data_IF_272587610446
#
_entry.id   IF_272587610446
#
_cell.length_a   1.000
_cell.length_b   1.000
_cell.length_c   1.000
_cell.angle_alpha   90.00
_cell.angle_beta   90.00
_cell.angle_gamma   90.00
#
_symmetry.space_group_name_H-M   'P 1'
#
loop_
_entity.id
_entity.type
_entity.pdbx_description
1 polymer ?
#
# COMPACT_ATOMS: atom_id res chain seq x y z
N UNK A 1 11.28 16.14 -4.37
CA UNK A 1 12.05 14.94 -4.50
C UNK A 1 10.66 14.18 -3.81
N UNK A 2 10.25 13.35 -4.75
CA UNK A 2 9.07 12.38 -4.56
C UNK A 2 9.67 10.95 -3.47
N UNK A 3 9.75 11.19 -2.57
CA UNK A 3 9.64 9.88 -1.77
C UNK A 3 8.89 8.73 -2.16
N UNK A 4 10.17 7.45 -1.82
CA UNK A 4 9.88 5.98 -2.04
C UNK A 4 8.84 5.98 -1.04
N UNK A 5 8.14 4.42 -1.48
CA UNK A 5 6.97 4.38 -0.66
C UNK A 5 7.83 3.40 0.95
N UNK A 6 9.01 3.40 0.61
CA UNK A 6 10.07 3.11 2.01
C UNK A 6 10.23 3.86 3.08
N UNK A 7 10.47 5.24 2.37
CA UNK A 7 10.54 6.71 3.17
C UNK A 7 9.30 6.95 4.03
N UNK A 8 8.31 6.30 3.02
CA UNK A 8 6.84 6.73 3.91
C UNK A 8 6.10 5.54 4.81
N UNK A 9 7.00 4.38 4.98
CA UNK A 9 6.45 3.50 5.61
C UNK A 9 5.72 3.65 6.88
N UNK A 10 6.54 4.52 7.87
CA UNK A 10 5.39 4.80 9.22
C UNK A 10 4.46 5.30 8.75
N UNK A 11 4.60 6.55 8.07
CA UNK A 11 3.25 7.22 7.58
C UNK A 11 2.09 6.99 7.32
N UNK A 12 2.44 5.65 6.16
CA UNK A 12 1.55 5.02 5.43
C UNK A 12 1.00 3.94 6.33
N UNK A 13 1.50 3.41 7.35
CA UNK A 13 0.75 2.76 8.50
C UNK A 13 -0.23 3.58 9.56
N UNK A 14 0.02 4.46 9.58
CA UNK A 14 -0.49 5.51 10.32
C UNK A 14 -1.79 6.41 9.74
N UNK A 15 -1.52 6.33 8.72
CA UNK A 15 -2.38 7.42 7.98
C UNK A 15 -3.93 6.42 7.39
N UNK A 16 -3.21 5.85 6.46
CA UNK A 16 -3.99 5.35 5.72
C UNK A 16 -5.16 4.54 6.13
N UNK A 17 -6.53 4.86 5.68
CA UNK A 17 -7.98 4.72 6.42
C UNK A 17 -8.69 3.40 6.11
N UNK A 18 -9.05 2.47 6.70
CA UNK A 18 -9.66 1.23 6.48
C UNK A 18 -9.81 0.88 5.19
N UNK A 19 -11.08 1.72 4.70
CA UNK A 19 -11.47 1.76 3.36
C UNK A 19 -10.46 2.15 2.22
N UNK A 20 -9.42 2.44 2.35
CA UNK A 20 -8.47 2.20 1.55
C UNK A 20 -7.53 1.49 1.51
N UNK A 21 -7.34 1.15 2.66
CA UNK A 21 -6.92 -0.10 2.84
C UNK A 21 -7.31 -1.41 2.13
N UNK A 22 -8.57 -1.75 2.68
CA UNK A 22 -9.59 -2.48 1.31
C UNK A 22 -9.20 -2.18 0.54
N UNK A 23 -9.54 -1.24 -0.41
CA UNK A 23 -9.51 -1.29 -1.69
C UNK A 23 -8.02 -1.76 -2.55
N UNK A 24 -7.12 -0.64 -1.75
CA UNK A 24 -5.99 -1.50 -2.23
C UNK A 24 -5.30 -2.85 -2.40
N UNK A 25 -6.31 -3.91 -1.44
CA UNK A 25 -5.76 -5.31 -1.11
C UNK A 25 -6.51 -5.63 -1.87
N UNK A 26 -7.54 -5.45 -2.54
CA UNK A 26 -8.74 -5.88 -3.51
C UNK A 26 -8.23 -5.91 -4.67
N UNK A 27 -7.72 -4.75 -5.25
CA UNK A 27 -6.49 -4.42 -6.27
C UNK A 27 -5.02 -4.55 -6.37
N UNK A 28 -4.59 -5.20 -5.33
CA UNK A 28 -3.35 -5.95 -5.31
C UNK A 28 -3.51 -6.95 -5.48
N UNK A 29 -4.79 -7.83 -5.39
CA UNK A 29 -5.29 -9.31 -5.93
C UNK A 29 -5.37 -9.39 -7.28
N UNK A 30 -6.40 -8.51 -7.21
CA UNK A 30 -7.12 -8.59 -9.16
C UNK A 30 -5.96 -8.20 -10.15
N UNK A 31 -4.76 -7.92 -9.51
CA UNK A 31 -3.46 -7.53 -10.55
C UNK A 31 -2.05 -8.44 -10.13
N UNK A 32 -2.87 -9.11 -9.52
CA UNK A 32 -1.66 -10.55 -8.86
C UNK A 32 -0.58 -10.11 -8.74
N UNK A 33 -0.46 -8.80 -7.77
CA UNK A 33 0.48 -8.17 -7.38
C UNK A 33 0.92 -9.44 -5.76
N UNK A 34 -0.54 -9.61 -5.12
CA UNK A 34 -0.37 -10.47 -4.19
C UNK A 34 -0.85 -12.06 -4.17
N UNK A 35 -0.66 -13.10 -3.20
CA UNK A 35 -1.52 -14.07 -3.42
C UNK A 35 -2.54 -13.66 -2.63
N UNK A 36 -3.78 -14.81 -3.05
CA UNK A 36 -4.27 -15.63 -2.11
C UNK A 36 -3.94 -15.41 -0.68
N UNK A 37 -3.06 -16.29 -0.58
CA UNK A 37 -2.48 -16.74 0.64
C UNK A 37 -1.71 -15.21 1.61
N UNK A 38 -1.29 -14.58 0.63
CA UNK A 38 -0.44 -13.06 1.26
C UNK A 38 -2.14 -12.46 1.69
N UNK A 39 -2.90 -11.90 1.06
CA UNK A 39 -4.37 -11.17 1.42
C UNK A 39 -4.57 -11.74 2.40
N UNK A 40 -5.13 -13.27 2.77
CA UNK A 40 -5.34 -13.91 3.90
C UNK A 40 -4.49 -13.65 5.45
N UNK A 41 -3.42 -13.90 4.89
CA UNK A 41 -2.20 -13.24 6.14
C UNK A 41 -2.52 -11.94 6.44
N UNK A 42 -2.47 -11.08 5.27
CA UNK A 42 -2.35 -9.71 5.81
C UNK A 42 -4.21 -9.06 6.51
N UNK A 43 -5.21 -9.87 6.21
CA UNK A 43 -6.64 -9.74 6.96
C UNK A 43 -6.70 -10.25 8.20
N UNK A 44 -5.54 -11.58 8.46
CA UNK A 44 -5.82 -11.78 9.79
C UNK A 44 -4.87 -11.16 10.85
N UNK A 45 -4.36 -10.20 10.38
CA UNK A 45 -3.91 -9.23 11.51
C UNK A 45 -5.05 -8.24 12.28
N UNK A 46 -4.42 -8.54 13.46
CA UNK A 46 -5.52 -7.92 15.02
C UNK A 46 -6.10 -6.13 14.27
N UNK A 47 -5.07 -5.42 13.93
CA UNK A 47 -5.90 -3.95 13.46
C UNK A 47 -4.91 -3.35 12.17
N UNK A 48 -5.80 -2.73 11.87
CA UNK A 48 -5.44 -1.93 10.72
C UNK A 48 -4.40 -1.82 10.31
N UNK A 49 -3.42 -0.61 11.46
CA UNK A 49 -1.94 -0.71 11.21
C UNK A 49 -1.11 -1.78 10.98
N UNK A 50 -1.35 -2.98 12.20
CA UNK A 50 -0.56 -4.61 11.77
C UNK A 50 -0.90 -4.66 10.17
N UNK A 51 -2.96 -4.88 9.48
CA UNK A 51 -2.23 -5.38 7.81
C UNK A 51 -2.38 -4.27 6.92
N UNK A 52 -1.57 -2.83 7.27
CA UNK A 52 -1.48 -2.10 6.40
C UNK A 52 0.16 -2.44 6.19
N UNK A 53 1.15 -2.75 7.72
CA UNK A 53 2.51 -3.13 7.52
C UNK A 53 2.59 -4.34 6.90
N UNK A 54 2.14 -5.51 7.06
CA UNK A 54 2.00 -6.85 6.64
C UNK A 54 2.01 -6.33 4.69
N UNK A 55 1.14 -5.68 3.99
CA UNK A 55 0.62 -4.99 2.90
C UNK A 55 1.90 -4.34 2.48
N UNK A 56 2.55 -3.33 3.13
CA UNK A 56 3.75 -2.54 2.39
C UNK A 56 5.07 -3.74 2.55
N UNK A 57 4.88 -4.44 3.91
CA UNK A 57 6.25 -5.45 3.24
C UNK A 57 6.12 -6.32 2.15
N UNK A 58 4.69 -6.78 2.46
CA UNK A 58 4.75 -7.95 1.40
C UNK A 58 5.20 -7.16 -0.26
N UNK A 59 4.93 -5.89 -0.57
CA UNK A 59 5.01 -5.54 -1.56
C UNK A 59 6.18 -5.37 -1.62
N UNK A 60 6.73 -4.59 -1.34
CA UNK A 60 8.03 -4.31 -0.81
C UNK A 60 9.19 -5.68 -1.35
N UNK A 61 8.86 -6.75 -1.15
CA UNK A 61 9.69 -8.75 -0.54
C UNK A 61 9.51 -8.63 -2.27
N UNK A 62 8.64 -8.26 -3.09
CA UNK A 62 8.19 -8.04 -4.36
C UNK A 62 8.70 -7.56 -5.31
N UNK A 63 9.64 -6.38 -4.60
CA UNK A 63 10.42 -5.44 -5.75
C UNK A 63 9.77 -4.48 -6.73
N UNK A 64 10.47 -3.78 -7.48
CA UNK A 64 10.31 -2.06 -8.02
C UNK A 64 8.92 -2.28 -8.52
N UNK A 65 8.40 -3.40 -9.38
CA UNK A 65 7.21 -3.51 -10.07
C UNK A 65 5.74 -3.37 -8.80
N UNK A 66 5.87 -4.10 -8.35
CA UNK A 66 4.83 -4.24 -7.36
C UNK A 66 4.51 -3.44 -6.32
N UNK A 67 5.79 -2.42 -6.12
CA UNK A 67 5.96 -0.86 -5.35
C UNK A 67 5.22 0.06 -6.33
N UNK A 68 5.80 -0.01 -7.54
CA UNK A 68 5.38 1.17 -8.58
C UNK A 68 3.55 0.83 -9.07
N UNK A 69 2.90 -0.66 -8.75
CA UNK A 69 1.57 -0.93 -9.02
C UNK A 69 0.77 -0.14 -8.04
N UNK A 70 1.32 -0.80 -6.60
CA UNK A 70 1.14 0.18 -5.14
C UNK A 70 0.81 1.36 -5.02
N UNK A 71 1.37 2.29 -5.73
CA UNK A 71 1.64 3.88 -5.92
C UNK A 71 0.71 4.20 -6.59
N UNK A 72 1.00 3.90 -7.64
CA UNK A 72 -0.47 3.87 -8.68
C UNK A 72 -1.98 3.37 -7.89
N UNK A 73 -2.32 2.49 -7.40
CA UNK A 73 -3.30 2.18 -6.85
C UNK A 73 -4.03 3.44 -5.47
N UNK A 74 -3.01 3.92 -4.66
CA UNK A 74 -3.15 4.76 -3.37
C UNK A 74 -3.24 6.00 -4.55
N UNK A 75 -2.53 6.87 -5.68
CA UNK A 75 -3.10 7.91 -6.22
C UNK A 75 -4.49 7.39 -6.74
N UNK A 76 -5.08 6.25 -7.14
CA UNK A 76 -6.02 6.38 -7.97
C UNK A 76 -7.17 6.44 -6.97
N UNK A 77 -7.01 5.42 -5.64
CA UNK A 77 -7.84 5.47 -4.15
C UNK A 77 -7.98 7.04 -3.44
N UNK A 78 -6.65 7.49 -3.53
CA UNK A 78 -6.26 8.59 -2.45
C UNK A 78 -5.43 9.72 -2.36
N UNK A 79 -5.36 10.62 -3.55
CA UNK A 79 -4.29 11.41 -3.74
C UNK A 79 -3.90 12.58 -2.91
N UNK A 80 -4.35 12.77 -1.90
CA UNK A 80 -4.39 13.01 -0.60
C UNK A 80 -3.70 12.81 0.47
N UNK A 81 -4.08 11.11 0.45
CA UNK A 81 -2.53 10.40 1.54
C UNK A 81 -1.41 10.55 0.16
N UNK A 82 -1.22 10.63 -0.70
CA UNK A 82 -0.17 10.37 -1.19
C UNK A 82 0.46 11.61 -1.27
N UNK A 83 -0.20 12.62 -1.64
CA UNK A 83 0.51 14.84 -0.91
C UNK A 83 0.69 14.31 0.34
N UNK A 84 -0.15 14.12 1.06
CA UNK A 84 0.52 14.62 2.27
C UNK A 84 2.04 13.62 3.06
N UNK A 85 2.06 12.17 2.08
CA UNK A 85 3.14 11.39 2.65
C UNK A 85 4.34 11.65 1.33
N UNK A 86 4.04 12.75 0.57
CA UNK A 86 4.90 12.93 -0.41
C UNK A 86 5.63 11.65 -1.95
N UNK A 87 4.58 11.05 -1.69
CA UNK A 87 4.54 9.92 -2.89
C UNK A 87 3.74 10.74 -4.02
N UNK A 88 5.02 11.19 -4.77
CA UNK A 88 4.63 11.68 -6.33
C UNK A 88 5.86 11.21 -7.12
N UNK A 89 5.02 10.35 -8.18
CA UNK A 89 5.30 9.85 -9.33
C UNK A 89 5.55 10.79 -10.47
N UNK A 90 4.71 12.08 -10.71
CA UNK A 90 4.73 13.34 -11.61
C UNK A 90 3.90 14.16 -11.01
N UNK A 91 4.80 15.41 -10.24
CA UNK A 91 4.44 16.74 -10.75
C UNK A 91 6.14 17.51 -11.29
#
# INVERSE_FOLDING_TARGET
MAKSLMEVRTGFVESISGPVLKSLLDRLLEEKVITDAEREAAEAEPNRSDRARSVIDTVRRKGKEARSKMIGFLMDDDPFLCDHLGINTGL
#
